data_IF_587778137144
#
_entry.id   IF_587778137144
#
_cell.length_a   1.000
_cell.length_b   1.000
_cell.length_c   1.000
_cell.angle_alpha   90.00
_cell.angle_beta   90.00
_cell.angle_gamma   90.00
#
_symmetry.space_group_name_H-M   'P 1'
#
loop_
_entity.id
_entity.type
_entity.pdbx_description
1 polymer ?
#
# COMPACT_ATOMS: atom_id res chain seq x y z
N UNK A 1 -13.76 -7.04 19.39
CA UNK A 1 -13.51 -5.94 18.26
C UNK A 1 -14.25 -5.07 18.68
N UNK A 2 -12.91 -3.86 19.10
CA UNK A 2 -13.29 -2.41 19.35
C UNK A 2 -13.50 -1.64 18.45
N UNK A 3 -14.74 -0.81 18.58
CA UNK A 3 -15.23 -0.16 18.14
C UNK A 3 -14.77 1.04 16.94
N UNK A 4 -13.26 1.21 17.59
CA UNK A 4 -12.07 1.44 16.03
C UNK A 4 -12.10 0.55 15.04
N UNK A 5 -11.61 -0.73 15.67
CA UNK A 5 -11.37 -1.29 14.68
C UNK A 5 -12.52 -1.37 13.39
N UNK A 6 -13.72 -1.70 13.89
CA UNK A 6 -14.92 -1.25 12.95
C UNK A 6 -14.81 0.24 12.36
N UNK A 7 -14.63 0.70 12.95
CA UNK A 7 -14.31 2.40 12.15
C UNK A 7 -13.40 2.25 10.96
N UNK A 8 -12.03 1.77 11.16
CA UNK A 8 -10.76 1.41 10.79
C UNK A 8 -11.43 0.69 9.26
N UNK A 9 -11.94 -0.63 9.46
CA UNK A 9 -12.35 -1.20 8.29
C UNK A 9 -13.59 -0.74 7.55
N UNK A 10 -14.35 0.13 8.36
CA UNK A 10 -15.07 0.97 7.63
C UNK A 10 -14.48 1.69 6.36
N UNK A 11 -13.68 2.39 6.81
CA UNK A 11 -12.63 3.67 6.47
C UNK A 11 -11.77 3.01 5.08
N UNK A 12 -11.60 1.58 5.50
CA UNK A 12 -11.46 1.06 4.33
C UNK A 12 -12.04 0.73 3.24
N UNK A 13 -12.69 0.02 3.38
CA UNK A 13 -14.16 -0.10 2.36
C UNK A 13 -14.74 1.24 1.45
N UNK A 14 -14.38 2.04 2.43
CA UNK A 14 -14.45 3.65 1.63
C UNK A 14 -13.41 4.23 0.62
N UNK A 15 -12.44 3.82 1.57
CA UNK A 15 -11.07 4.48 0.27
C UNK A 15 -11.16 3.45 -1.16
N UNK A 16 -11.48 1.99 -0.86
CA UNK A 16 -11.26 1.13 -2.29
C UNK A 16 -12.11 1.32 -2.93
N UNK A 17 -13.14 1.93 -2.41
CA UNK A 17 -14.64 2.26 -3.35
C UNK A 17 -14.05 3.32 -4.10
N UNK A 18 -13.36 4.42 -3.43
CA UNK A 18 -13.53 5.71 -3.84
C UNK A 18 -12.13 5.53 -5.00
N UNK A 19 -11.41 4.60 -4.70
CA UNK A 19 -10.46 3.85 -5.91
C UNK A 19 -10.93 3.84 -7.16
N UNK A 20 -12.12 2.94 -6.81
CA UNK A 20 -12.74 2.11 -8.11
C UNK A 20 -13.38 3.58 -8.73
N UNK A 21 -14.03 4.79 -8.13
CA UNK A 21 -14.28 5.92 -8.21
C UNK A 21 -13.57 6.58 -9.27
N UNK A 22 -12.46 6.30 -8.96
CA UNK A 22 -10.63 7.28 -9.41
C UNK A 22 -11.15 8.36 -8.65
N UNK A 23 -11.27 8.54 -7.33
CA UNK A 23 -11.69 9.94 -6.57
C UNK A 23 -10.25 10.22 -5.91
N UNK A 24 -9.83 11.16 -5.79
CA UNK A 24 -8.23 11.08 -5.12
C UNK A 24 -8.51 10.84 -3.64
N UNK A 25 -9.72 11.59 -3.01
CA UNK A 25 -9.83 11.07 -1.61
C UNK A 25 -9.75 9.90 -1.55
N UNK A 26 -9.62 8.82 -1.97
CA UNK A 26 -9.17 7.69 -1.75
C UNK A 26 -7.86 7.54 -0.61
N UNK A 27 -6.88 8.49 -0.90
CA UNK A 27 -5.62 8.46 -0.20
C UNK A 27 -5.51 9.26 1.09
N UNK A 28 -6.13 9.98 1.22
CA UNK A 28 -6.36 10.66 2.49
C UNK A 28 -7.03 9.61 3.41
N UNK A 29 -8.20 9.16 2.86
CA UNK A 29 -8.91 8.10 3.73
C UNK A 29 -8.17 7.11 4.08
N UNK A 30 -7.59 6.84 3.00
CA UNK A 30 -6.42 5.51 3.66
C UNK A 30 -5.86 5.52 4.47
N UNK A 31 -4.83 7.11 4.46
CA UNK A 31 -4.12 8.16 5.24
C UNK A 31 -4.54 7.65 6.53
N UNK A 32 -5.72 7.78 7.01
CA UNK A 32 -6.33 7.99 8.40
C UNK A 32 -6.36 6.53 8.74
N UNK A 33 -6.77 5.39 7.72
CA UNK A 33 -6.93 4.29 8.32
C UNK A 33 -5.67 3.35 8.79
N UNK A 34 -5.08 3.88 7.93
CA UNK A 34 -3.37 3.26 8.69
C UNK A 34 -2.65 4.32 9.62
N UNK A 35 -2.86 5.58 9.80
CA UNK A 35 -2.52 6.14 10.84
C UNK A 35 -3.49 5.27 12.56
N UNK A 36 -4.76 4.96 11.93
CA UNK A 36 -5.50 4.76 13.32
C UNK A 36 -4.65 2.92 13.38
N UNK A 37 -4.36 2.15 12.55
CA UNK A 37 -3.98 0.87 12.65
C UNK A 37 -2.37 1.26 13.36
N UNK A 38 -1.29 2.26 12.89
CA UNK A 38 -0.11 2.45 13.72
C UNK A 38 -0.47 2.47 15.27
N UNK A 39 -1.57 3.53 15.78
CA UNK A 39 -1.72 3.96 17.19
C UNK A 39 -2.01 2.56 17.52
N UNK A 40 -2.82 1.45 17.00
CA UNK A 40 -3.30 0.58 17.87
C UNK A 40 -2.55 -0.29 17.83
N UNK A 41 -1.37 -0.71 16.88
CA UNK A 41 -0.17 -1.23 17.02
C UNK A 41 1.08 -0.74 17.84
N UNK A 42 1.07 0.55 18.43
CA UNK A 42 1.53 1.55 19.25
C UNK A 42 1.45 1.28 20.66
N UNK A 43 -0.05 0.54 21.02
CA UNK A 43 -0.93 0.26 21.87
C UNK A 43 -0.35 -0.94 22.80
N UNK A 44 0.18 -1.99 21.69
CA UNK A 44 0.37 -3.72 21.58
C UNK A 44 1.66 -3.65 21.77
N UNK A 45 2.35 -2.35 21.27
CA UNK A 45 3.68 -3.00 21.45
C UNK A 45 4.66 -3.38 20.23
N UNK A 46 4.12 -3.34 19.06
CA UNK A 46 4.24 -4.48 18.15
C UNK A 46 5.03 -3.11 17.28
N UNK A 47 6.18 -2.86 17.52
CA UNK A 47 7.11 -2.12 16.65
C UNK A 47 7.46 -2.35 15.50
N UNK A 48 7.47 -4.00 14.51
CA UNK A 48 7.63 -3.90 13.27
C UNK A 48 6.60 -3.69 12.80
N UNK A 49 5.09 -3.79 12.97
CA UNK A 49 3.64 -3.30 12.33
C UNK A 49 3.61 -2.14 12.24
N UNK A 50 4.41 -1.47 13.58
CA UNK A 50 4.31 0.06 13.44
C UNK A 50 4.93 0.69 12.75
N UNK A 51 6.23 -0.03 11.87
CA UNK A 51 7.42 0.61 11.46
C UNK A 51 6.79 0.67 9.62
N UNK A 52 5.96 -0.66 8.99
CA UNK A 52 5.11 -0.96 8.34
C UNK A 52 4.52 -0.28 8.15
N UNK A 53 2.98 0.29 9.23
CA UNK A 53 2.51 0.96 8.77
C UNK A 53 3.21 2.70 8.72
N UNK A 54 4.08 2.81 8.79
CA UNK A 54 4.30 4.26 8.48
C UNK A 54 5.26 4.34 6.89
N UNK A 55 4.97 3.20 6.61
CA UNK A 55 5.63 2.89 4.97
C UNK A 55 4.73 3.01 4.41
N UNK A 56 3.38 2.56 4.84
CA UNK A 56 2.06 2.57 3.79
C UNK A 56 1.65 3.99 4.32
N UNK A 57 1.66 5.10 5.21
CA UNK A 57 1.31 6.47 5.69
C UNK A 57 2.46 7.15 4.05
N UNK A 58 3.41 6.80 4.23
CA UNK A 58 4.40 7.81 3.11
C UNK A 58 4.04 6.96 1.84
N UNK A 59 3.16 5.71 1.35
CA UNK A 59 3.25 5.41 0.11
C UNK A 59 1.43 6.49 -0.39
N UNK A 60 0.68 6.08 0.60
CA UNK A 60 -0.61 7.34 0.64
C UNK A 60 -0.45 8.43 0.52
N UNK A 61 0.74 8.89 0.94
CA UNK A 61 0.21 10.60 0.70
C UNK A 61 1.51 10.45 -0.63
N UNK A 62 2.13 9.90 -1.50
CA UNK A 62 2.96 9.77 -2.60
C UNK A 62 1.49 9.28 -3.45
N UNK A 63 1.16 8.50 -3.16
CA UNK A 63 -0.31 7.99 -4.16
C UNK A 63 -0.75 9.38 -4.37
N UNK A 64 -1.37 10.17 -3.19
CA UNK A 64 -2.47 11.29 -3.18
C UNK A 64 -1.54 12.55 -3.75
N UNK A 65 -0.14 12.75 -4.11
CA UNK A 65 0.91 13.70 -4.33
C UNK A 65 0.69 13.41 -6.42
N UNK A 66 0.55 11.89 -6.01
CA UNK A 66 0.76 11.37 -7.82
C UNK A 66 -0.56 11.88 -8.50
N UNK A 67 -2.11 11.71 -7.64
CA UNK A 67 -2.90 11.72 -8.06
C UNK A 67 -3.60 12.97 -8.02
N UNK A 68 -3.32 14.10 -7.41
CA UNK A 68 -3.48 15.46 -7.26
C UNK A 68 -2.50 16.54 -7.93
N UNK A 69 -0.95 15.72 -8.04
CA UNK A 69 -0.56 17.03 -9.57
C UNK A 69 -0.59 16.53 -10.43
N UNK A 70 -1.28 15.77 -11.06
CA UNK A 70 -1.53 15.38 -12.86
C UNK A 70 -2.78 16.39 -13.11
N UNK A 71 -2.53 17.28 -12.60
CA UNK A 71 -3.62 18.06 -12.62
C UNK A 71 -3.51 19.57 -14.02
N UNK A 72 -2.05 19.75 -14.22
CA UNK A 72 -1.79 20.75 -14.53
C UNK A 72 -1.93 20.64 -16.21
N UNK A 73 -2.39 19.57 -17.13
CA UNK A 73 -2.90 19.37 -18.14
C UNK A 73 -4.42 18.94 -17.45
N UNK A 74 -5.86 19.63 -18.00
CA UNK A 74 -6.96 19.43 -17.90
C UNK A 74 -7.13 17.96 -17.91
N UNK A 75 -6.53 17.20 -18.59
CA UNK A 75 -7.14 15.35 -18.38
C UNK A 75 -6.37 14.65 -17.24
N UNK A 76 -6.96 14.82 -16.14
CA UNK A 76 -6.23 14.12 -15.12
C UNK A 76 -5.73 12.57 -15.67
N UNK A 77 -4.54 11.85 -15.21
CA UNK A 77 -3.67 10.81 -15.60
C UNK A 77 -5.17 9.75 -15.89
N UNK A 78 -4.73 9.26 -17.15
CA UNK A 78 -5.79 8.25 -17.89
C UNK A 78 -5.60 6.54 -17.23
N UNK A 79 -6.62 5.87 -17.05
CA UNK A 79 -6.04 4.58 -16.90
C UNK A 79 -5.42 4.32 -17.94
N UNK A 80 -4.24 3.45 -17.72
CA UNK A 80 -2.87 2.86 -18.27
C UNK A 80 -2.70 1.59 -18.61
N UNK A 81 -2.68 0.80 -19.59
CA UNK A 81 -1.97 -0.47 -19.31
C UNK A 81 -0.40 -1.09 -19.39
N UNK A 82 0.28 -1.54 -17.82
CA UNK A 82 1.30 -1.73 -18.06
C UNK A 82 2.03 -2.44 -19.58
N UNK A 83 3.36 -2.42 -20.28
CA UNK A 83 3.88 -3.60 -20.94
C UNK A 83 4.25 -4.98 -20.71
N UNK A 84 4.06 -6.03 -20.88
CA UNK A 84 4.77 -7.14 -20.33
C UNK A 84 6.18 -6.90 -19.36
N UNK A 85 7.00 -6.46 -20.42
CA UNK A 85 8.35 -5.83 -19.81
C UNK A 85 8.38 -5.47 -18.59
N UNK A 86 7.82 -3.94 -18.58
CA UNK A 86 7.42 -3.31 -17.33
C UNK A 86 6.76 -4.04 -15.91
N UNK A 87 5.62 -4.89 -16.39
CA UNK A 87 5.29 -5.78 -15.67
C UNK A 87 6.29 -6.47 -14.77
N UNK A 88 6.88 -7.20 -15.94
CA UNK A 88 8.05 -8.29 -14.87
C UNK A 88 9.32 -7.53 -14.43
N UNK A 89 9.46 -6.42 -15.20
CA UNK A 89 10.55 -5.62 -14.08
C UNK A 89 10.25 -4.93 -12.63
N UNK A 90 9.08 -4.66 -12.80
CA UNK A 90 8.56 -4.46 -11.00
C UNK A 90 7.81 -5.85 -10.39
N UNK A 91 7.77 -6.86 -11.16
CA UNK A 91 7.52 -7.85 -10.30
C UNK A 91 8.87 -8.83 -9.64
N UNK A 92 9.92 -8.11 -10.19
CA UNK A 92 11.35 -8.72 -10.05
C UNK A 92 11.30 -7.70 -9.02
N UNK A 93 11.24 -6.52 -8.68
CA UNK A 93 11.95 -5.75 -8.23
C UNK A 93 10.90 -5.62 -6.23
N UNK A 94 9.60 -6.09 -6.64
CA UNK A 94 8.41 -6.59 -5.84
C UNK A 94 9.68 -7.84 -5.20
N UNK A 95 9.82 -9.10 -5.81
CA UNK A 95 10.36 -10.35 -5.01
C UNK A 95 12.07 -9.95 -4.68
N UNK A 96 12.65 -9.15 -4.99
CA UNK A 96 14.26 -8.50 -4.54
C UNK A 96 13.93 -7.97 -3.53
N UNK A 97 12.76 -6.95 -3.50
CA UNK A 97 12.35 -6.34 -2.21
C UNK A 97 11.64 -7.27 -1.02
N UNK A 98 10.81 -7.80 -1.10
CA UNK A 98 10.46 -8.91 -0.65
C UNK A 98 11.53 -9.83 -0.07
N UNK A 99 12.54 -10.15 -0.74
CA UNK A 99 13.85 -11.14 -0.27
C UNK A 99 14.80 -10.37 0.21
N UNK A 100 14.79 -9.25 0.43
CA UNK A 100 15.65 -8.31 1.26
C UNK A 100 14.79 -8.19 2.61
N UNK A 101 13.27 -8.10 2.44
CA UNK A 101 12.80 -7.28 3.80
C UNK A 101 12.70 -8.87 4.55
N UNK A 102 12.66 -10.02 4.07
CA UNK A 102 12.24 -11.44 4.40
C UNK A 102 13.44 -11.58 5.12
N UNK A 103 14.52 -11.19 4.58
CA UNK A 103 16.35 -11.37 4.82
C UNK A 103 16.12 -11.03 6.35
N UNK A 104 15.57 -8.92 6.49
CA UNK A 104 16.00 -8.72 7.63
C UNK A 104 14.80 -8.86 8.61
N UNK A 105 13.87 -9.26 8.67
CA UNK A 105 12.89 -10.19 9.17
C UNK A 105 13.47 -11.34 10.05
N UNK A 106 13.94 -12.30 8.97
CA UNK A 106 14.52 -13.49 9.53
C UNK A 106 15.66 -13.32 10.96
N UNK A 107 16.40 -12.16 10.46
CA UNK A 107 17.85 -12.09 11.37
C UNK A 107 17.32 -10.73 12.62
N UNK A 108 16.56 -10.03 11.76
CA UNK A 108 16.31 -8.89 13.09
C UNK A 108 14.76 -9.49 14.18
N UNK A 109 14.08 -9.81 13.59
CA UNK A 109 12.25 -10.03 14.19
C UNK A 109 12.39 -11.27 14.40
N UNK A 110 11.38 -11.91 15.83
CA UNK A 110 10.92 -12.91 16.15
C UNK A 110 9.75 -13.43 14.89
N UNK A 111 9.39 -12.97 13.65
CA UNK A 111 8.61 -13.15 12.61
C UNK A 111 8.01 -14.67 12.33
N UNK A 112 7.20 -15.20 13.01
CA UNK A 112 6.72 -16.64 12.45
C UNK A 112 7.14 -17.13 10.81
N UNK A 113 6.57 -16.38 10.22
CA UNK A 113 6.98 -16.74 8.43
C UNK A 113 7.80 -15.56 7.96
N UNK A 114 8.60 -15.19 8.55
CA UNK A 114 9.08 -13.87 7.85
C UNK A 114 9.61 -14.00 6.62
N UNK A 115 9.55 -15.29 5.56
CA UNK A 115 9.43 -14.96 4.23
C UNK A 115 8.37 -14.70 3.82
N UNK A 116 7.30 -15.44 4.05
CA UNK A 116 5.50 -14.97 3.39
C UNK A 116 5.14 -14.06 4.06
N UNK A 117 5.52 -13.36 4.75
CA UNK A 117 4.98 -11.67 5.35
C UNK A 117 5.35 -11.00 4.47
N UNK A 118 7.15 -11.26 4.02
CA UNK A 118 8.13 -10.07 2.88
C UNK A 118 7.61 -10.39 1.78
N UNK A 119 7.17 -11.29 1.67
CA UNK A 119 6.11 -11.83 -0.07
C UNK A 119 5.32 -10.33 -0.30
N UNK A 120 4.26 -11.11 0.91
CA UNK A 120 2.70 -10.58 0.87
C UNK A 120 3.15 -8.84 0.94
N UNK A 121 4.08 -8.33 1.93
CA UNK A 121 4.29 -6.77 1.54
C UNK A 121 4.80 -6.32 0.27
N UNK A 122 6.04 -7.03 -0.15
CA UNK A 122 6.69 -6.73 -1.62
C UNK A 122 5.72 -6.53 -2.63
N UNK A 123 4.77 -7.54 -2.68
CA UNK A 123 4.01 -7.69 -3.96
C UNK A 123 2.68 -6.41 -3.76
N UNK A 124 2.45 -6.23 -2.12
CA UNK A 124 1.31 -5.31 -2.01
C UNK A 124 2.21 -4.03 -2.28
N UNK A 125 3.05 -3.75 -1.96
CA UNK A 125 3.96 -2.45 -2.50
C UNK A 125 4.00 -2.01 -4.15
N UNK A 126 4.29 -3.35 -4.46
CA UNK A 126 4.20 -3.04 -5.96
C UNK A 126 2.87 -2.84 -6.23
N UNK A 127 1.93 -3.60 -5.85
CA UNK A 127 0.07 -3.00 -6.41
C UNK A 127 -0.32 -1.73 -6.35
N UNK A 128 0.37 -1.21 -4.61
CA UNK A 128 -0.33 -0.30 -4.41
C UNK A 128 0.74 1.34 -5.04
N UNK A 129 1.52 0.80 -5.87
CA UNK A 129 2.38 1.83 -6.63
C UNK A 129 1.76 1.58 -8.68
N UNK A 130 1.25 0.45 -8.30
CA UNK A 130 0.72 0.35 -9.69
C UNK A 130 -0.98 1.25 -9.60
N UNK A 131 -1.25 1.02 -8.41
CA UNK A 131 -2.59 1.82 -8.01
C UNK A 131 -2.45 3.17 -8.31
N UNK A 132 -1.39 3.46 -7.72
CA UNK A 132 -0.57 5.42 -7.61
C UNK A 132 -0.69 5.66 -9.08
N UNK A 133 -0.40 4.71 -10.04
CA UNK A 133 0.07 5.19 -11.59
C UNK A 133 -0.92 4.96 -12.26
N UNK A 134 -2.39 4.43 -12.02
CA UNK A 134 -3.43 4.33 -12.54
C UNK A 134 -3.38 2.91 -13.81
N UNK A 135 -2.48 2.21 -12.72
CA UNK A 135 -2.73 0.75 -13.45
C UNK A 135 -3.40 0.18 -13.92
N UNK A 136 -4.07 -0.67 -14.31
CA UNK A 136 -5.08 -2.06 -14.07
C UNK A 136 -4.35 -3.42 -13.72
N UNK A 137 -2.97 -3.64 -13.80
CA UNK A 137 -2.49 -4.75 -13.61
C UNK A 137 -2.41 -4.14 -12.01
N UNK A 138 -3.00 -3.41 -11.16
CA UNK A 138 -2.85 -3.58 -9.84
C UNK A 138 -3.78 -4.57 -9.07
N UNK A 139 -4.92 -4.38 -9.69
CA UNK A 139 -6.31 -4.88 -9.00
C UNK A 139 -5.71 -6.91 -9.30
N UNK A 140 -5.13 -7.46 -10.17
CA UNK A 140 -4.71 -8.89 -9.99
C UNK A 140 -4.14 -9.17 -9.00
N UNK A 141 -3.35 -7.79 -8.43
CA UNK A 141 -2.42 -8.07 -7.33
C UNK A 141 -2.38 -7.79 -6.15
N UNK A 142 -3.63 -6.93 -5.85
CA UNK A 142 -4.42 -6.96 -5.07
C UNK A 142 -5.09 -8.16 -3.83
#
# INVERSE_FOLDING_TARGET
MSGLELFAAALGVIAVWLTVKQNPWCWPIGLVMVLLYTWVFFDVKLYSDMLLQVIYAALQLYGWWQWTRAGEVKQGRQVTRLGVPAIIASLAVGAVGSLLLGAAMAHWTDAAQPWLDAALTGFSLVAQMWMAQKRVQCWPLW
#
